data_IF_142728336632
#
_entry.id   IF_142728336632
#
_cell.length_a   1.000
_cell.length_b   1.000
_cell.length_c   1.000
_cell.angle_alpha   90.00
_cell.angle_beta   90.00
_cell.angle_gamma   90.00
#
_symmetry.space_group_name_H-M   'P 1'
#
loop_
_entity.id
_entity.type
_entity.pdbx_description
1 polymer ?
#
# COMPACT_ATOMS: atom_id res chain seq x y z
N UNK A 1 -9.59 21.34 16.38
CA UNK A 1 -9.92 20.12 16.55
C UNK A 1 -8.87 19.49 16.02
N UNK A 2 -8.03 18.22 16.41
CA UNK A 2 -6.54 17.74 16.16
C UNK A 2 -7.09 16.30 15.54
N UNK A 3 -6.77 16.65 14.44
CA UNK A 3 -6.87 14.77 13.60
C UNK A 3 -5.46 14.32 13.49
N UNK A 4 -5.13 13.19 13.13
CA UNK A 4 -3.67 12.75 12.87
C UNK A 4 -3.00 11.36 12.88
N UNK A 5 -3.17 10.72 11.81
CA UNK A 5 -2.77 9.40 11.45
C UNK A 5 -1.26 9.48 10.94
N UNK A 6 -0.37 8.58 12.02
CA UNK A 6 0.72 8.07 11.17
C UNK A 6 1.03 6.51 11.41
N UNK A 7 1.56 6.27 10.13
CA UNK A 7 1.74 4.73 9.81
C UNK A 7 2.92 4.32 9.04
N UNK A 8 3.59 3.37 9.50
CA UNK A 8 4.57 2.78 9.14
C UNK A 8 4.01 1.49 7.98
N UNK A 9 4.16 0.94 6.91
CA UNK A 9 3.92 -0.32 6.32
C UNK A 9 4.47 -0.29 4.90
N UNK A 10 3.88 -1.82 4.41
CA UNK A 10 4.31 -2.12 3.26
C UNK A 10 3.13 -2.04 2.13
N UNK A 11 3.62 -0.83 0.81
CA UNK A 11 2.63 -1.07 -0.15
C UNK A 11 2.13 -2.20 -0.65
N UNK A 12 0.55 -2.57 -0.53
CA UNK A 12 0.32 -3.81 -1.47
C UNK A 12 0.41 -3.81 -2.79
N UNK A 13 -0.02 -2.84 -3.57
CA UNK A 13 -0.33 -3.26 -4.63
C UNK A 13 0.74 -1.82 -4.93
N UNK A 14 0.95 -1.46 -6.45
CA UNK A 14 1.87 -0.80 -7.27
C UNK A 14 0.76 0.80 -7.04
N UNK A 15 0.85 1.65 -6.74
CA UNK A 15 -0.20 3.22 -6.54
C UNK A 15 -0.72 3.24 -8.14
N UNK A 16 -1.88 3.32 -8.16
CA UNK A 16 -2.51 4.07 -9.23
C UNK A 16 -2.95 5.09 -9.00
N UNK A 17 -2.57 6.07 -10.02
CA UNK A 17 -2.41 7.25 -10.70
C UNK A 17 -3.42 7.61 -11.28
N UNK A 18 -4.29 8.69 -10.65
CA UNK A 18 -5.84 9.12 -11.23
C UNK A 18 -5.49 10.49 -11.67
N UNK A 19 -6.11 10.97 -12.70
CA UNK A 19 -6.41 12.59 -13.09
C UNK A 19 -7.91 12.51 -12.84
N UNK A 20 -7.99 13.66 -12.17
CA UNK A 20 -9.61 14.09 -12.09
C UNK A 20 -9.79 14.93 -12.86
N UNK A 21 -11.27 15.19 -13.45
CA UNK A 21 -11.78 16.27 -14.63
C UNK A 21 -11.16 17.26 -14.56
N UNK A 22 -10.57 18.13 -12.89
CA UNK A 22 -10.31 19.00 -13.12
C UNK A 22 -8.61 19.38 -13.10
N UNK A 23 -8.12 18.39 -13.70
CA UNK A 23 -6.61 18.01 -13.36
C UNK A 23 -5.79 18.06 -12.44
N UNK A 24 -6.61 17.49 -11.37
CA UNK A 24 -5.63 17.49 -10.22
C UNK A 24 -5.40 15.91 -10.73
N UNK A 25 -3.84 15.48 -10.13
CA UNK A 25 -3.54 14.32 -9.98
C UNK A 25 -4.14 13.27 -8.03
N UNK A 26 -4.45 11.90 -8.23
CA UNK A 26 -4.59 11.66 -7.02
C UNK A 26 -4.32 10.10 -7.29
N UNK A 27 -3.34 9.63 -6.10
CA UNK A 27 -2.98 8.47 -6.12
C UNK A 27 -3.83 7.49 -5.17
N UNK A 28 -3.80 6.58 -5.05
CA UNK A 28 -4.20 5.38 -4.08
C UNK A 28 -3.85 4.59 -4.04
N UNK A 29 -3.36 4.01 -3.00
CA UNK A 29 -2.63 2.61 -2.12
C UNK A 29 -3.42 2.14 -1.09
N UNK A 30 -2.93 1.15 -1.09
CA UNK A 30 -3.17 0.70 0.44
C UNK A 30 -1.46 0.10 0.97
N UNK A 31 -1.43 0.04 1.77
CA UNK A 31 -0.42 -0.14 2.80
C UNK A 31 -0.77 -1.13 4.44
N UNK A 32 -0.20 -2.47 4.33
CA UNK A 32 -0.11 -3.07 5.23
C UNK A 32 0.52 -2.74 6.27
N UNK A 33 -0.24 -3.46 7.23
CA UNK A 33 0.25 -2.34 8.76
C UNK A 33 0.39 -3.56 9.64
N UNK A 34 2.12 -3.99 10.04
CA UNK A 34 1.45 -5.17 10.92
C UNK A 34 1.06 -4.95 12.35
N UNK A 35 0.16 -5.91 13.10
CA UNK A 35 -0.14 -5.74 14.22
C UNK A 35 1.38 -6.02 14.98
N UNK A 36 1.51 -5.32 16.65
CA UNK A 36 2.23 -5.43 17.20
C UNK A 36 2.31 -6.69 18.17
N UNK A 37 1.10 -7.44 18.14
CA UNK A 37 0.75 -8.44 18.77
C UNK A 37 0.97 -9.98 18.10
N UNK A 38 0.52 -10.95 18.56
CA UNK A 38 0.93 -11.90 17.84
C UNK A 38 -0.88 -12.46 18.07
N UNK A 39 -1.66 -12.82 17.33
CA UNK A 39 -3.11 -13.69 17.34
C UNK A 39 -2.84 -15.26 18.06
N UNK A 40 -3.99 -15.90 18.34
CA UNK A 40 -3.84 -16.85 19.08
C UNK A 40 -2.94 -18.42 18.44
N UNK A 41 -3.05 -18.27 16.88
CA UNK A 41 -2.15 -18.92 16.74
C UNK A 41 -0.45 -18.72 16.80
N UNK A 42 -0.46 -16.94 17.26
CA UNK A 42 1.13 -16.90 17.17
C UNK A 42 1.18 -16.56 15.65
N UNK A 43 0.49 -16.48 14.63
CA UNK A 43 0.83 -15.22 13.67
C UNK A 43 0.68 -13.65 13.74
N UNK A 44 1.22 -12.57 12.98
CA UNK A 44 1.27 -11.42 12.91
C UNK A 44 0.04 -11.15 12.03
N UNK A 45 -0.80 -10.83 12.35
CA UNK A 45 -1.89 -10.10 11.56
C UNK A 45 -1.09 -8.47 11.00
N UNK A 46 -2.11 -7.99 9.95
CA UNK A 46 -1.76 -7.18 9.10
C UNK A 46 -3.14 -6.19 9.10
N UNK A 47 -2.83 -4.91 9.51
CA UNK A 47 -4.45 -4.07 9.04
C UNK A 47 -4.16 -3.35 7.70
N UNK A 48 -4.68 -3.54 6.72
CA UNK A 48 -5.06 -2.89 5.42
C UNK A 48 -5.89 -1.30 5.34
N UNK A 49 -4.83 -0.92 5.37
CA UNK A 49 -5.50 0.76 4.82
C UNK A 49 -5.21 1.20 4.33
N UNK A 50 -6.63 1.67 3.45
CA UNK A 50 -6.39 2.63 2.28
C UNK A 50 -6.01 4.17 2.44
N UNK A 51 -4.86 4.90 1.63
CA UNK A 51 -4.09 6.03 1.31
C UNK A 51 -4.55 6.61 0.55
N UNK A 52 -4.58 8.17 0.47
CA UNK A 52 -5.23 9.03 -0.67
C UNK A 52 -4.47 9.91 -0.56
N UNK A 53 -3.77 10.43 -2.09
CA UNK A 53 -2.33 11.21 -2.25
C UNK A 53 -3.03 12.36 -2.95
N UNK A 54 -2.46 13.68 -3.40
CA UNK A 54 -3.32 14.52 -4.07
C UNK A 54 -1.77 14.75 -4.55
N UNK A 55 -1.99 16.02 -5.70
CA UNK A 55 -1.03 16.77 -6.81
C UNK A 55 0.30 16.03 -6.82
N UNK A 56 1.28 16.61 -6.47
CA UNK A 56 2.73 16.51 -6.49
C UNK A 56 3.05 15.09 -5.91
N UNK A 57 2.81 15.22 -4.47
CA UNK A 57 2.69 13.89 -4.07
C UNK A 57 2.35 12.58 -4.58
N UNK A 58 0.75 13.10 -5.09
CA UNK A 58 0.53 11.42 -5.85
C UNK A 58 1.25 11.08 -7.20
N UNK A 59 1.87 12.05 -7.63
CA UNK A 59 2.60 11.70 -8.73
C UNK A 59 4.23 11.06 -8.17
N UNK A 60 4.75 11.45 -7.07
CA UNK A 60 5.69 11.14 -6.43
C UNK A 60 5.35 9.36 -6.11
N UNK A 61 4.78 9.62 -5.48
CA UNK A 61 3.89 8.45 -4.97
C UNK A 61 4.05 7.09 -5.90
N UNK A 62 2.99 7.24 -7.13
CA UNK A 62 3.05 6.45 -8.30
C UNK A 62 4.39 6.51 -8.97
N UNK A 63 5.30 6.96 -9.43
CA UNK A 63 6.74 6.95 -9.89
C UNK A 63 7.43 6.67 -8.61
N UNK A 64 7.77 6.37 -7.46
CA UNK A 64 9.02 5.84 -6.99
C UNK A 64 8.20 4.60 -5.83
N UNK A 65 6.91 4.71 -5.38
CA UNK A 65 6.18 3.35 -4.99
C UNK A 65 6.29 2.10 -5.79
N UNK A 66 6.16 1.10 -5.07
CA UNK A 66 5.80 -0.12 -6.15
C UNK A 66 5.48 -1.17 -5.06
N UNK A 67 4.83 -2.25 -5.51
CA UNK A 67 4.39 -3.17 -4.29
C UNK A 67 5.72 -3.29 -3.26
N UNK A 68 5.12 -3.92 -2.05
CA UNK A 68 6.63 -3.73 -1.15
C UNK A 68 7.29 -2.97 -0.81
N UNK A 69 7.27 -2.05 -1.51
CA UNK A 69 7.78 -0.55 -0.77
C UNK A 69 7.60 -0.13 1.05
N UNK A 70 8.37 0.05 1.26
CA UNK A 70 8.36 0.39 2.75
C UNK A 70 8.22 1.75 2.81
N UNK A 71 7.00 2.34 3.38
CA UNK A 71 6.27 3.72 3.38
C UNK A 71 6.10 3.89 4.94
N UNK A 72 7.01 5.60 5.16
CA UNK A 72 5.76 6.16 6.03
C UNK A 72 4.90 7.04 5.57
N UNK A 73 3.81 7.02 6.50
CA UNK A 73 2.56 8.39 5.93
C UNK A 73 2.11 8.82 7.32
N UNK A 74 2.37 10.43 6.89
CA UNK A 74 1.50 11.20 8.13
C UNK A 74 0.29 11.80 7.23
N UNK A 75 -1.12 11.81 7.71
CA UNK A 75 -2.30 12.33 7.27
C UNK A 75 -3.02 12.28 8.00
N UNK A 76 -4.87 12.56 8.12
CA UNK A 76 -5.60 12.15 8.54
C UNK A 76 -6.76 11.44 8.21
N UNK A 77 -7.23 10.89 9.76
CA UNK A 77 -8.79 9.84 8.73
C UNK A 77 -9.68 11.01 7.94
N UNK A 78 -10.54 10.31 7.65
CA UNK A 78 -11.35 10.74 6.43
C UNK A 78 -12.34 9.35 6.28
N UNK A 79 -13.64 9.68 6.74
CA UNK A 79 -14.64 9.14 6.45
C UNK A 79 -15.83 9.86 5.38
N UNK A 80 -16.01 9.22 3.97
CA UNK A 80 -16.56 9.93 3.09
C UNK A 80 -18.07 8.70 2.71
N UNK A 81 -18.84 9.24 2.27
CA UNK A 81 -20.07 8.34 2.20
C UNK A 81 -20.67 8.38 0.40
N UNK A 82 -20.84 7.32 0.06
CA UNK A 82 -21.63 7.83 -1.38
C UNK A 82 -22.45 6.34 -1.50
N UNK A 83 -23.26 6.93 -2.65
CA UNK A 83 -24.91 6.28 -2.77
C UNK A 83 -24.24 5.22 -4.04
N UNK A 84 -24.35 3.73 -3.64
CA UNK A 84 -24.46 2.77 -4.85
C UNK A 84 -25.38 1.61 -5.38
N UNK A 85 -25.90 1.77 -6.27
CA UNK A 85 -27.20 1.05 -5.61
C UNK A 85 -28.49 0.74 -5.37
N UNK A 86 -28.56 2.10 -4.89
CA UNK A 86 -29.45 3.00 -3.73
C UNK A 86 -29.01 2.48 -1.85
N UNK A 87 -28.01 1.70 -2.09
CA UNK A 87 -27.11 2.08 -0.66
C UNK A 87 -26.20 3.09 0.00
N UNK A 88 -26.78 3.67 0.86
CA UNK A 88 -25.21 4.09 1.35
C UNK A 88 -24.18 3.30 2.08
N UNK A 89 -23.04 3.71 1.07
CA UNK A 89 -21.73 3.43 1.91
C UNK A 89 -20.91 4.03 2.30
N UNK A 90 -19.76 3.91 3.26
CA UNK A 90 -19.52 4.53 3.72
C UNK A 90 -17.68 4.21 3.87
N UNK A 91 -16.38 4.73 3.35
CA UNK A 91 -15.41 4.02 3.24
C UNK A 91 -14.40 5.33 4.00
N UNK A 92 -13.49 4.32 4.98
CA UNK A 92 -12.82 5.38 5.79
C UNK A 92 -11.37 4.80 5.07
N UNK A 93 -10.96 5.99 4.83
CA UNK A 93 -9.54 6.45 4.49
C UNK A 93 -8.39 7.56 5.13
N UNK A 94 -7.16 7.18 4.99
CA UNK A 94 -6.21 7.85 5.20
C UNK A 94 -5.94 9.63 3.87
N UNK A 95 -6.43 10.25 4.11
CA UNK A 95 -5.87 11.37 3.58
C UNK A 95 -4.45 12.21 3.76
N UNK A 96 -3.40 11.05 2.78
CA UNK A 96 -2.11 11.77 2.87
C UNK A 96 -1.72 13.09 2.56
N UNK A 97 -1.00 13.59 3.74
CA UNK A 97 -0.39 15.23 3.63
C UNK A 97 1.20 15.08 3.55
N UNK A 98 1.54 13.76 3.89
CA UNK A 98 3.16 13.68 3.89
C UNK A 98 3.51 12.19 3.59
N UNK A 99 4.55 11.48 3.22
CA UNK A 99 4.96 10.16 2.84
C UNK A 99 6.58 10.16 2.92
N UNK A 100 7.39 8.74 3.29
CA UNK A 100 8.84 9.03 3.14
C UNK A 100 8.72 7.53 2.61
N UNK A 101 9.49 7.29 1.74
CA UNK A 101 9.93 5.33 1.02
C UNK A 101 11.23 5.26 1.90
N UNK A 102 10.69 4.78 3.03
CA UNK A 102 12.28 4.26 3.88
C UNK A 102 13.66 3.27 3.78
N UNK A 103 13.38 2.62 2.08
CA UNK A 103 14.07 1.54 1.60
C UNK A 103 14.90 2.24 0.15
N UNK A 104 16.27 2.35 0.85
CA UNK A 104 16.90 2.83 -0.58
C UNK A 104 16.35 1.71 -1.79
N UNK A 105 16.96 2.11 -2.81
CA UNK A 105 16.97 2.07 -4.43
C UNK A 105 17.53 0.59 -4.54
N UNK A 106 18.35 0.15 -3.56
CA UNK A 106 19.38 -1.12 -3.43
C UNK A 106 18.70 -1.82 -2.86
N UNK A 107 18.03 -1.70 -1.53
CA UNK A 107 17.58 -2.70 -1.16
C UNK A 107 15.95 -3.23 -1.46
N UNK A 108 15.56 -2.38 -2.65
CA UNK A 108 14.37 -2.52 -3.29
C UNK A 108 14.25 -3.43 -4.67
N UNK A 109 15.50 -3.23 -5.18
CA UNK A 109 16.54 -4.07 -6.15
C UNK A 109 16.61 -5.66 -6.14
N UNK A 110 17.32 -5.99 -4.51
CA UNK A 110 17.48 -6.81 -3.87
C UNK A 110 16.36 -7.73 -3.52
N UNK A 111 15.19 -7.26 -3.25
CA UNK A 111 13.80 -7.95 -3.25
C UNK A 111 13.58 -8.12 -4.21
N UNK A 112 13.51 -7.69 -5.43
CA UNK A 112 12.70 -7.44 -7.05
C UNK A 112 13.52 -8.59 -7.59
N UNK A 113 14.98 -8.89 -7.57
CA UNK A 113 15.87 -10.09 -7.54
C UNK A 113 15.65 -11.16 -6.64
N UNK A 114 15.65 -11.23 -5.45
CA UNK A 114 15.25 -12.34 -4.85
C UNK A 114 13.64 -12.90 -5.13
N UNK A 115 12.59 -12.09 -5.22
CA UNK A 115 11.57 -12.64 -5.18
C UNK A 115 11.32 -13.06 -6.61
N UNK A 116 11.92 -12.87 -7.80
CA UNK A 116 12.16 -14.08 -9.09
C UNK A 116 12.47 -15.01 -8.65
N UNK A 117 13.60 -15.36 -7.90
CA UNK A 117 14.43 -16.35 -7.51
C UNK A 117 13.35 -17.41 -7.06
N UNK A 118 12.98 -17.21 -5.80
CA UNK A 118 11.71 -17.86 -4.75
C UNK A 118 10.23 -18.25 -5.84
N UNK A 119 10.28 -17.27 -6.93
CA UNK A 119 9.22 -17.65 -8.06
C UNK A 119 9.98 -19.16 -9.03
N UNK A 120 11.39 -18.81 -9.43
CA UNK A 120 11.83 -19.71 -10.53
C UNK A 120 11.90 -21.12 -9.34
N UNK A 121 12.77 -21.26 -8.25
CA UNK A 121 12.43 -22.27 -7.56
C UNK A 121 11.46 -23.03 -7.54
N UNK A 122 10.12 -22.24 -7.00
CA UNK A 122 8.72 -23.43 -7.08
C UNK A 122 8.05 -23.38 -8.04
N UNK A 123 8.77 -22.98 -9.32
CA UNK A 123 8.76 -23.55 -10.51
C UNK A 123 8.80 -24.95 -11.03
N UNK A 124 10.27 -24.92 -10.68
CA UNK A 124 11.42 -26.09 -10.91
C UNK A 124 10.95 -27.07 -10.08
N UNK A 125 10.53 -26.85 -8.40
CA UNK A 125 9.59 -27.69 -7.77
C UNK A 125 8.19 -28.56 -8.51
N UNK A 126 7.93 -27.74 -9.18
CA UNK A 126 6.21 -28.25 -9.72
C UNK A 126 6.80 -29.15 -10.75
N UNK A 127 7.33 -28.96 -11.89
CA UNK A 127 8.00 -29.90 -12.28
C UNK A 127 8.81 -31.09 -12.29
N UNK A 128 9.61 -31.09 -10.82
CA UNK A 128 9.68 -32.48 -10.90
C UNK A 128 9.17 -33.25 -10.01
N UNK A 129 7.74 -32.85 -9.52
CA UNK A 129 6.19 -34.05 -9.37
C UNK A 129 6.31 -35.01 -10.13
N UNK A 130 7.12 -36.51 -10.09
CA UNK A 130 6.52 -37.52 -11.07
C UNK A 130 4.80 -37.96 -10.46
N UNK A 131 3.99 -37.99 -11.40
CA UNK A 131 2.50 -38.59 -11.72
C UNK A 131 2.87 -39.96 -10.51
#
# INVERSE_FOLDING_TARGET
MFNKIILIGRIVATPELHKTNNDKSVARATIAVNRRYKDQNGEREADFINIVVWGKLAETLASYGSKGSLISVDGELRTRKFEKNGQTNYVTEVLCTGFQLLESRAQRAMRENNAGQDLADLVLEEEELPF
#
